data_IF_366099887957
#
_entry.id   IF_366099887957
#
_cell.length_a   1.000
_cell.length_b   1.000
_cell.length_c   1.000
_cell.angle_alpha   90.00
_cell.angle_beta   90.00
_cell.angle_gamma   90.00
#
_symmetry.space_group_name_H-M   'P 1'
#
loop_
_entity.id
_entity.type
_entity.pdbx_description
1 polymer ?
#
# COMPACT_ATOMS: atom_id res chain seq x y z
N UNK A 1 -4.25 -3.16 -0.54
CA UNK A 1 -3.38 -2.58 -1.66
C UNK A 1 -3.21 -2.43 -3.13
N UNK A 2 -4.14 -1.68 -3.09
CA UNK A 2 -5.01 -0.66 -4.79
C UNK A 2 -4.06 0.03 -5.06
N UNK A 3 -3.65 0.70 -6.31
CA UNK A 3 -3.41 1.34 -6.57
C UNK A 3 -5.05 2.54 -6.74
N UNK A 4 -5.88 2.05 -6.92
CA UNK A 4 -7.39 2.67 -7.73
C UNK A 4 -7.45 3.66 -6.06
N UNK A 5 -7.21 3.41 -4.82
CA UNK A 5 -8.29 3.91 -4.05
C UNK A 5 -7.20 5.11 -3.28
N UNK A 6 -5.93 5.10 -3.73
CA UNK A 6 -5.07 6.56 -3.54
C UNK A 6 -5.82 7.42 -3.73
N UNK A 7 -6.65 7.45 -4.28
CA UNK A 7 -7.52 9.02 -5.14
C UNK A 7 -8.48 9.32 -4.58
N UNK A 8 -9.22 7.78 -4.05
CA UNK A 8 -10.82 7.58 -4.23
C UNK A 8 -10.96 8.03 -1.86
N UNK A 9 -9.90 7.09 -1.48
CA UNK A 9 -9.91 7.06 0.14
C UNK A 9 -9.25 8.37 0.43
N UNK A 10 -7.60 8.32 -0.13
CA UNK A 10 -6.54 9.02 0.44
C UNK A 10 -6.70 10.49 -0.22
N UNK A 11 -7.82 11.17 -0.31
CA UNK A 11 -7.32 12.30 -0.70
C UNK A 11 -6.61 13.47 -0.89
N UNK A 12 -6.73 13.60 0.97
CA UNK A 12 -5.46 14.27 1.65
C UNK A 12 -4.14 14.06 2.10
N UNK A 13 -4.02 12.62 2.15
CA UNK A 13 -2.91 11.92 2.55
C UNK A 13 -2.20 11.69 1.09
N UNK A 14 -2.72 10.71 0.68
CA UNK A 14 -1.75 10.37 -0.46
C UNK A 14 -2.05 11.16 -1.98
N UNK A 15 -3.12 11.16 -2.23
CA UNK A 15 -3.18 11.45 -3.70
C UNK A 15 -2.51 12.72 -4.25
N UNK A 16 -1.76 13.49 -3.24
CA UNK A 16 -1.15 14.66 -3.47
C UNK A 16 0.29 14.01 -3.74
N UNK A 17 0.45 13.17 -3.74
CA UNK A 17 2.04 12.39 -3.73
C UNK A 17 2.31 11.30 -4.18
N UNK A 18 1.16 10.62 -4.04
CA UNK A 18 1.10 9.35 -5.45
C UNK A 18 -0.71 9.04 -5.87
N UNK A 19 -0.83 10.24 -7.11
CA UNK A 19 -2.41 10.37 -7.26
C UNK A 19 -2.35 8.82 -7.99
N UNK A 20 -3.52 7.70 -8.20
CA UNK A 20 -4.02 6.48 -8.75
C UNK A 20 -3.24 6.96 -10.10
N UNK A 21 -3.95 7.92 -10.68
CA UNK A 21 -3.56 7.67 -12.45
C UNK A 21 -2.02 7.66 -13.15
N UNK A 22 -1.26 7.63 -11.53
CA UNK A 22 0.29 7.27 -12.22
C UNK A 22 0.83 6.16 -11.67
N UNK A 23 -0.22 4.99 -10.88
CA UNK A 23 0.43 3.61 -10.65
C UNK A 23 0.49 2.98 -11.23
N UNK A 24 1.24 1.71 -11.43
CA UNK A 24 1.40 1.22 -12.33
C UNK A 24 1.79 -0.78 -11.87
N UNK A 25 1.15 -1.36 -11.71
CA UNK A 25 1.54 -2.74 -11.74
C UNK A 25 2.77 -3.69 -12.52
N UNK A 26 3.05 -4.26 -11.58
CA UNK A 26 4.86 -5.31 -12.27
C UNK A 26 3.89 -6.62 -12.01
N UNK A 27 4.94 -7.12 -12.57
CA UNK A 27 4.41 -9.08 -12.72
C UNK A 27 4.69 -9.27 -11.78
N UNK A 28 3.60 -10.13 -10.87
CA UNK A 28 3.69 -11.13 -10.03
C UNK A 28 4.84 -11.95 -9.66
N UNK A 29 5.87 -12.45 -8.95
CA UNK A 29 6.57 -13.71 -8.89
C UNK A 29 5.96 -14.89 -7.78
N UNK A 30 6.77 -16.12 -7.54
CA UNK A 30 5.78 -16.99 -6.28
C UNK A 30 5.29 -16.72 -5.25
N UNK A 31 6.43 -15.80 -4.27
CA UNK A 31 6.16 -15.10 -3.34
C UNK A 31 6.02 -13.84 -3.30
N UNK A 32 5.95 -13.10 -4.17
CA UNK A 32 5.76 -11.66 -4.05
C UNK A 32 4.88 -11.01 -5.21
N UNK A 33 4.34 -10.17 -4.53
CA UNK A 33 3.06 -9.50 -5.68
C UNK A 33 3.31 -7.55 -6.01
N UNK A 34 2.55 -6.56 -6.45
CA UNK A 34 2.65 -5.53 -5.94
C UNK A 34 2.73 -4.67 -7.49
N UNK A 35 2.92 -3.25 -6.93
CA UNK A 35 2.60 -1.98 -7.88
C UNK A 35 3.48 -1.23 -7.45
N UNK A 36 3.65 0.11 -8.60
CA UNK A 36 4.35 1.29 -8.41
C UNK A 36 3.89 2.33 -8.47
N UNK A 37 3.55 2.39 -6.87
CA UNK A 37 3.09 4.40 -6.16
C UNK A 37 3.99 5.33 -6.90
N UNK A 38 3.98 5.99 -7.83
CA UNK A 38 4.56 6.52 -8.58
C UNK A 38 4.13 8.62 -8.19
N UNK A 39 5.38 9.30 -7.89
CA UNK A 39 5.59 10.09 -7.56
C UNK A 39 5.19 11.50 -8.81
N UNK A 40 4.52 12.31 -8.18
CA UNK A 40 4.44 13.61 -9.69
C UNK A 40 5.93 13.97 -9.71
N UNK A 41 6.17 14.33 -11.07
CA UNK A 41 7.80 15.31 -11.26
C UNK A 41 7.80 16.20 -10.79
N UNK A 42 7.03 17.07 -10.34
CA UNK A 42 7.05 18.20 -9.89
C UNK A 42 7.31 18.14 -8.24
N UNK A 43 6.88 16.93 -7.83
CA UNK A 43 6.75 16.55 -6.05
C UNK A 43 8.41 16.69 -5.46
N UNK A 44 8.49 17.75 -4.79
CA UNK A 44 10.04 17.94 -4.01
C UNK A 44 10.57 16.79 -3.45
N UNK A 45 11.55 16.39 -3.53
CA UNK A 45 12.64 15.33 -2.65
C UNK A 45 12.07 15.06 -1.30
N UNK A 46 11.79 13.72 -0.95
CA UNK A 46 11.36 13.82 0.66
C UNK A 46 12.39 13.14 1.36
N UNK A 47 13.67 13.36 2.30
CA UNK A 47 14.08 13.03 2.85
C UNK A 47 15.43 12.42 2.16
N UNK A 48 16.28 11.23 3.08
CA UNK A 48 18.00 11.18 2.18
C UNK A 48 17.41 9.89 1.93
N UNK A 49 17.81 10.01 0.23
CA UNK A 49 17.85 8.84 -0.42
C UNK A 49 19.37 7.86 -0.25
N UNK A 50 19.39 6.56 -0.26
CA UNK A 50 20.55 5.99 -0.91
C UNK A 50 20.98 6.29 -2.25
N UNK A 51 22.37 6.36 -2.33
CA UNK A 51 23.06 6.98 -3.39
C UNK A 51 23.16 6.11 -4.36
N UNK A 52 22.74 4.74 -4.64
CA UNK A 52 22.60 3.82 -5.93
C UNK A 52 21.65 3.78 -6.17
N UNK A 53 20.26 4.48 -5.74
CA UNK A 53 18.97 4.80 -6.43
C UNK A 53 19.28 5.76 -8.06
N UNK A 54 18.47 5.51 -8.51
CA UNK A 54 17.77 5.65 -9.70
C UNK A 54 17.00 6.76 -9.74
N UNK A 55 17.50 7.67 -10.90
CA UNK A 55 16.00 8.71 -10.48
C UNK A 55 14.95 8.07 -10.70
N UNK A 56 14.68 6.69 -11.69
CA UNK A 56 13.28 6.15 -11.56
C UNK A 56 12.80 5.43 -10.43
N UNK A 57 13.65 4.71 -9.74
CA UNK A 57 13.57 4.28 -8.04
C UNK A 57 13.34 5.43 -7.28
N UNK A 58 14.11 6.81 -7.10
CA UNK A 58 13.44 8.08 -6.58
C UNK A 58 12.36 8.59 -6.59
N UNK A 59 11.52 8.47 -8.04
CA UNK A 59 10.72 8.85 -8.33
C UNK A 59 9.59 7.95 -8.37
N UNK A 60 9.74 6.91 -7.32
CA UNK A 60 8.27 5.43 -7.05
C UNK A 60 8.32 5.36 -5.51
N UNK A 61 7.11 4.33 -4.99
CA UNK A 61 7.45 3.46 -4.20
C UNK A 61 7.02 2.18 -4.14
N UNK A 62 7.68 1.41 -4.37
CA UNK A 62 7.60 -0.08 -4.14
C UNK A 62 6.27 -0.82 -3.13
N UNK A 63 5.54 -0.91 -3.48
CA UNK A 63 4.23 -1.54 -2.48
C UNK A 63 4.28 -2.77 -2.78
N UNK A 64 4.32 -3.67 -2.32
CA UNK A 64 4.36 -5.03 -2.43
C UNK A 64 4.01 -5.90 -1.42
N UNK A 65 3.54 -7.34 -1.48
CA UNK A 65 2.96 -7.82 -0.55
C UNK A 65 4.06 -9.33 -0.51
N UNK A 66 4.43 -9.58 0.77
CA UNK A 66 4.95 -11.51 0.99
C UNK A 66 4.31 -12.19 1.31
N UNK A 67 3.24 -13.24 0.53
CA UNK A 67 1.80 -13.39 1.00
C UNK A 67 2.32 -14.81 1.73
N UNK A 68 1.38 -14.67 2.79
CA UNK A 68 -0.12 -13.99 3.36
C UNK A 68 -0.42 -13.18 3.88
N UNK A 69 0.76 -12.60 5.00
CA UNK A 69 0.43 -12.23 6.35
C UNK A 69 1.39 -10.69 5.76
N UNK A 70 2.67 -10.44 5.33
CA UNK A 70 2.98 -9.49 4.92
C UNK A 70 3.19 -8.50 3.96
N UNK A 71 2.86 -7.06 4.09
CA UNK A 71 2.56 -5.88 2.88
C UNK A 71 3.57 -4.95 3.23
N UNK A 72 4.15 -4.59 2.29
CA UNK A 72 5.11 -3.16 2.92
C UNK A 72 5.07 -2.41 1.42
N UNK A 73 5.35 -0.92 2.11
CA UNK A 73 5.71 0.06 1.38
C UNK A 73 6.92 0.50 1.16
N UNK A 74 8.08 0.26 0.00
CA UNK A 74 9.57 1.07 0.28
C UNK A 74 9.38 2.61 -0.90
N UNK A 75 10.05 3.46 0.24
CA UNK A 75 10.06 4.58 -1.11
C UNK A 75 11.43 4.60 -0.54
N UNK A 76 13.06 5.69 -1.66
CA UNK A 76 13.79 5.85 -1.05
C UNK A 76 14.55 6.39 0.02
N UNK A 77 13.54 6.87 0.73
CA UNK A 77 13.82 7.52 2.02
C UNK A 77 13.75 6.74 3.23
N UNK A 78 12.20 5.70 3.00
CA UNK A 78 11.32 5.30 4.00
C UNK A 78 10.94 4.10 3.76
N UNK A 79 10.68 2.79 4.58
CA UNK A 79 9.94 1.90 4.47
C UNK A 79 8.78 1.77 6.03
N UNK A 80 7.27 1.86 5.36
CA UNK A 80 5.98 1.03 5.92
C UNK A 80 6.07 -0.46 5.63
N UNK A 81 5.55 -0.76 6.85
CA UNK A 81 5.03 -2.43 6.72
C UNK A 81 3.87 -2.44 7.56
N UNK A 82 3.20 -3.74 7.45
CA UNK A 82 1.73 -4.28 7.99
C UNK A 82 2.11 -6.01 7.71
N UNK A 83 2.54 -6.21 9.40
CA UNK A 83 2.24 -7.79 9.80
C UNK A 83 0.76 -7.80 10.36
N UNK A 84 0.06 -8.70 9.07
CA UNK A 84 -1.32 -9.08 9.57
C UNK A 84 -1.89 -10.40 10.13
N UNK A 85 -2.13 -10.60 11.08
CA UNK A 85 -2.43 -11.27 11.82
C UNK A 85 -4.30 -11.77 12.00
N UNK A 86 -4.70 -12.86 11.43
CA UNK A 86 -6.18 -13.32 11.31
C UNK A 86 -6.32 -13.62 12.97
N UNK A 87 -7.29 -13.01 13.63
CA UNK A 87 -7.84 -13.63 14.91
C UNK A 87 -9.24 -14.10 14.57
N UNK A 88 -10.33 -13.74 13.45
CA UNK A 88 -11.38 -14.67 13.27
C UNK A 88 -11.47 -14.28 11.91
N UNK A 89 -12.92 -14.82 11.52
CA UNK A 89 -13.19 -14.06 10.21
C UNK A 89 -13.41 -12.90 9.47
N UNK A 90 -13.43 -12.34 10.57
CA UNK A 90 -13.86 -11.01 10.22
C UNK A 90 -13.08 -9.82 11.10
N UNK A 91 -11.92 -10.34 11.52
CA UNK A 91 -11.16 -9.02 12.34
C UNK A 91 -9.37 -9.71 11.73
N UNK A 92 -8.95 -8.96 11.59
CA UNK A 92 -7.24 -8.89 11.63
C UNK A 92 -6.85 -7.90 12.98
N UNK A 93 -5.93 -8.85 13.29
CA UNK A 93 -4.80 -7.97 13.96
C UNK A 93 -3.30 -7.03 13.16
N UNK A 94 -3.54 -6.10 13.23
CA UNK A 94 -2.77 -5.53 12.58
C UNK A 94 -1.07 -5.06 13.40
N UNK A 95 0.35 -5.47 13.38
CA UNK A 95 1.60 -4.97 13.44
C UNK A 95 1.79 -4.13 12.72
N UNK A 96 1.90 -2.71 12.91
CA UNK A 96 3.01 -1.31 11.97
C UNK A 96 4.08 -1.22 12.04
N UNK A 97 4.37 -0.57 11.37
CA UNK A 97 5.80 0.36 11.94
C UNK A 97 6.23 1.12 10.61
N UNK A 98 7.37 2.18 10.81
CA UNK A 98 8.50 2.86 10.22
C UNK A 98 10.01 2.53 10.35
N UNK A 99 10.26 2.26 8.96
CA UNK A 99 11.85 2.96 9.05
C UNK A 99 12.51 3.61 8.53
N UNK A 100 13.06 4.17 8.71
CA UNK A 100 14.28 5.52 7.63
C UNK A 100 15.26 5.10 7.86
N UNK A 101 16.07 5.70 6.19
CA UNK A 101 17.16 5.58 5.90
C UNK A 101 18.37 6.49 6.61
N UNK A 102 17.57 7.52 7.08
CA UNK A 102 18.36 8.54 7.91
C UNK A 102 18.43 8.85 9.07
N UNK A 103 19.43 7.85 9.68
CA UNK A 103 19.45 8.01 11.09
C UNK A 103 19.53 8.91 11.93
N UNK A 104 19.84 10.03 11.70
CA UNK A 104 19.98 11.21 12.32
C UNK A 104 18.57 11.99 12.17
N UNK A 105 17.37 11.82 11.15
CA UNK A 105 16.11 11.96 11.31
C UNK A 105 15.67 13.06 12.58
N UNK A 106 14.64 14.13 12.27
CA UNK A 106 14.73 15.19 13.21
C UNK A 106 13.85 14.75 13.71
N UNK A 107 13.54 14.89 15.20
CA UNK A 107 12.37 14.58 15.89
C UNK A 107 11.17 14.73 15.35
N UNK A 108 10.97 16.51 14.52
CA UNK A 108 9.85 16.70 13.88
C UNK A 108 9.25 16.20 12.63
N UNK A 109 10.79 15.25 11.90
CA UNK A 109 10.26 14.89 10.61
C UNK A 109 9.66 13.66 11.09
N UNK A 110 10.27 13.33 11.99
CA UNK A 110 9.98 11.65 12.44
C UNK A 110 8.69 11.63 12.71
N UNK A 111 8.54 12.20 14.02
CA UNK A 111 6.90 12.84 14.16
C UNK A 111 5.68 13.27 13.28
N UNK A 112 6.44 13.72 11.77
CA UNK A 112 5.03 14.29 10.91
C UNK A 112 4.86 12.47 10.17
N UNK A 113 6.41 12.34 9.92
CA UNK A 113 6.05 10.95 9.09
C UNK A 113 4.89 9.82 9.59
N UNK A 114 4.99 9.74 11.46
CA UNK A 114 4.13 9.20 11.91
C UNK A 114 2.91 9.04 11.84
N UNK A 115 2.17 10.39 12.28
CA UNK A 115 0.81 11.39 12.18
C UNK A 115 0.57 11.16 10.71
N UNK A 116 1.36 11.20 9.63
CA UNK A 116 0.66 10.85 8.61
C UNK A 116 0.29 9.37 8.20
N UNK A 117 1.30 8.53 8.41
CA UNK A 117 0.83 7.31 8.30
C UNK A 117 -0.23 6.83 9.24
N UNK A 118 -0.28 6.68 10.72
CA UNK A 118 -1.79 6.89 11.70
C UNK A 118 -2.62 7.71 10.68
N UNK A 119 -2.70 8.70 10.01
CA UNK A 119 -3.69 9.38 9.38
C UNK A 119 -4.33 8.49 8.42
N UNK A 120 -3.32 7.69 7.16
CA UNK A 120 -3.27 7.00 6.29
C UNK A 120 -4.31 5.67 6.87
N UNK A 121 -3.45 4.95 7.73
CA UNK A 121 -4.16 3.71 8.37
C UNK A 121 -5.70 4.00 9.29
N UNK A 122 -6.00 5.18 9.51
CA UNK A 122 -7.11 5.42 10.18
C UNK A 122 -8.27 5.53 8.52
N UNK A 123 -7.64 6.09 7.46
CA UNK A 123 -8.52 6.25 6.65
C UNK A 123 -9.45 5.02 5.80
N UNK A 124 -7.82 3.89 6.09
CA UNK A 124 -7.96 2.80 5.24
C UNK A 124 -9.42 1.84 6.21
N UNK A 125 -8.84 1.67 7.10
CA UNK A 125 -9.64 1.39 8.41
C UNK A 125 -11.10 1.55 8.29
N UNK A 126 -11.31 2.70 8.09
CA UNK A 126 -12.42 3.27 8.18
C UNK A 126 -13.17 2.94 6.76
N UNK A 127 -12.68 2.75 5.69
CA UNK A 127 -13.28 2.14 4.59
C UNK A 127 -13.39 0.39 4.20
N UNK A 128 -12.55 -0.11 5.17
CA UNK A 128 -12.70 -1.19 5.42
C UNK A 128 -13.32 -1.97 6.22
N UNK A 129 -14.03 -1.66 7.34
CA UNK A 129 -15.05 -1.61 7.99
C UNK A 129 -16.53 -1.37 7.33
N UNK A 130 -16.22 -0.99 6.02
CA UNK A 130 -17.55 -0.39 5.31
C UNK A 130 -17.70 -1.69 4.03
N UNK A 131 -16.89 -1.98 3.84
CA UNK A 131 -16.27 -3.21 2.98
C UNK A 131 -17.05 -4.09 3.62
N UNK A 132 -16.25 -4.64 4.69
CA UNK A 132 -16.79 -6.09 5.67
C UNK A 132 -18.37 -5.66 5.92
N UNK A 133 -18.95 -4.83 6.34
CA UNK A 133 -20.62 -5.36 6.15
C UNK A 133 -20.77 -5.08 5.18
N UNK A 134 -20.13 -4.85 3.83
CA UNK A 134 -21.17 -4.65 2.70
C UNK A 134 -20.98 -6.64 2.18
N UNK A 135 -20.01 -6.99 2.67
CA UNK A 135 -19.83 -8.12 2.18
C UNK A 135 -20.88 -8.95 3.48
N UNK A 136 -21.24 -8.62 4.12
CA UNK A 136 -21.87 -9.73 4.89
C UNK A 136 -23.42 -9.59 4.51
N UNK A 137 -23.95 -8.78 3.33
CA UNK A 137 -24.72 -8.84 2.56
C UNK A 137 -25.74 -9.44 2.20
N UNK A 138 -26.96 -10.08 2.15
CA UNK A 138 -27.42 -11.16 1.45
C UNK A 138 -27.66 -10.74 -0.04
N UNK A 139 -27.38 -9.08 -0.29
CA UNK A 139 -27.76 -8.69 -1.90
C UNK A 139 -26.42 -8.68 -2.73
N UNK A 140 -25.61 -9.01 -1.92
CA UNK A 140 -24.15 -8.97 -2.36
C UNK A 140 -23.98 -9.08 -3.63
N UNK A 141 -23.25 -8.59 -4.67
CA UNK A 141 -22.90 -8.81 -6.39
C UNK A 141 -21.23 -8.84 -6.54
N UNK A 142 -21.09 -9.94 -6.94
CA UNK A 142 -19.60 -9.61 -7.88
C UNK A 142 -19.85 -8.59 -8.81
N UNK A 143 -18.28 -8.23 -8.95
CA UNK A 143 -18.13 -7.47 -10.20
C UNK A 143 -16.43 -7.78 -11.26
N UNK A 144 -16.40 -7.47 -12.30
CA UNK A 144 -14.89 -7.75 -12.49
C UNK A 144 -14.14 -6.75 -12.19
N UNK A 145 -12.62 -7.29 -11.73
CA UNK A 145 -11.84 -5.99 -11.32
C UNK A 145 -11.46 -5.23 -12.40
N UNK A 146 -10.88 -4.10 -12.09
CA UNK A 146 -10.24 -3.12 -12.63
C UNK A 146 -9.24 -3.21 -13.62
N UNK A 147 -8.72 -2.74 -14.70
CA UNK A 147 -7.23 -2.99 -15.22
C UNK A 147 -6.19 -3.23 -13.87
N UNK A 148 -5.01 -4.05 -14.24
CA UNK A 148 -3.84 -4.14 -13.44
C UNK A 148 -3.35 -3.23 -13.25
N UNK A 149 -3.31 -1.87 -13.65
CA UNK A 149 -2.57 -1.03 -12.37
C UNK A 149 -3.55 -0.20 -11.41
N UNK A 150 -4.62 -0.67 -11.59
CA UNK A 150 -5.78 -0.31 -10.54
C UNK A 150 -5.55 -1.94 -9.22
N UNK A 151 -6.43 -2.74 -9.74
CA UNK A 151 -6.23 -3.92 -8.97
C UNK A 151 -5.74 -5.00 -9.18
N UNK A 152 -4.75 -5.02 -10.00
CA UNK A 152 -3.85 -6.64 -10.63
C UNK A 152 -3.00 -6.78 -9.53
N UNK A 153 -2.92 -6.41 -7.77
CA UNK A 153 -2.55 -6.83 -7.23
C UNK A 153 -3.63 -7.56 -5.93
N UNK A 154 -4.98 -7.76 -6.21
CA UNK A 154 -5.73 -8.10 -5.76
C UNK A 154 -5.91 -9.44 -6.50
N UNK A 155 -5.99 -9.61 -7.64
CA UNK A 155 -6.09 -10.62 -8.73
C UNK A 155 -4.78 -11.57 -7.84
N UNK A 156 -4.11 -11.51 -8.04
CA UNK A 156 -2.23 -11.85 -7.73
C UNK A 156 -2.51 -12.43 -6.32
N UNK A 157 -3.06 -11.58 -5.40
CA UNK A 157 -3.92 -12.48 -4.27
C UNK A 157 -4.48 -13.54 -4.58
N UNK A 158 -6.05 -13.26 -5.26
CA UNK A 158 -6.71 -14.55 -5.80
C UNK A 158 -5.75 -15.56 -6.21
N UNK A 159 -4.71 -15.42 -7.44
CA UNK A 159 -4.31 -16.25 -7.54
C UNK A 159 -3.25 -17.24 -6.63
N UNK A 160 -3.15 -16.37 -5.60
CA UNK A 160 -1.94 -17.06 -4.44
C UNK A 160 -2.69 -17.94 -3.91
N UNK A 161 -4.11 -17.49 -3.40
CA UNK A 161 -5.17 -18.34 -2.83
C UNK A 161 -5.16 -19.43 -3.37
N UNK A 162 -5.57 -19.19 -4.53
CA UNK A 162 -5.81 -20.27 -5.61
C UNK A 162 -5.15 -21.57 -5.23
N UNK A 163 -3.85 -21.24 -5.49
CA UNK A 163 -2.89 -22.71 -5.86
C UNK A 163 -2.71 -23.17 -4.28
N UNK A 164 -2.76 -22.23 -3.19
CA UNK A 164 -2.44 -22.85 -1.85
C UNK A 164 -3.54 -23.84 -1.40
N UNK A 165 -5.31 -23.26 -2.09
CA UNK A 165 -6.21 -23.59 -1.11
C UNK A 165 -7.08 -24.80 -2.15
N UNK A 166 -6.80 -25.01 -3.48
CA UNK A 166 -7.27 -25.93 -4.41
C UNK A 166 -6.24 -27.00 -4.74
#
# INVERSE_FOLDING_TARGET
MEGYHLSTVHRKTLHPITPTRLCSHFPAGEGYFGYFSVFPTDLPRRGKYHPDLTDEEQQRSVMFAVPPLHVAGLAGHKMSYLYLQPESAGTVRVQRGLAFSDPNISEHDFKNAVDLFEQIMAEDNNQLDRLQRGLQSLYLGTAPLAPANYEGNVWDFYHYLARKLL
#
